data_IF_122048421124
#
_entry.id   IF_122048421124
#
_cell.length_a   1.000
_cell.length_b   1.000
_cell.length_c   1.000
_cell.angle_alpha   90.00
_cell.angle_beta   90.00
_cell.angle_gamma   90.00
#
_symmetry.space_group_name_H-M   'P 1'
#
loop_
_entity.id
_entity.type
_entity.pdbx_description
1 polymer ?
#
# COMPACT_ATOMS: atom_id res chain seq x y z
N UNK A 1 -9.55 -13.78 -20.54
CA UNK A 1 -10.78 -14.00 -20.69
C UNK A 1 -11.41 -13.99 -19.78
N UNK A 2 -12.27 -13.29 -19.21
CA UNK A 2 -13.02 -13.57 -17.33
C UNK A 2 -14.55 -13.23 -18.37
N UNK A 3 -15.04 -14.44 -17.93
CA UNK A 3 -16.78 -14.39 -18.38
C UNK A 3 -17.64 -14.43 -16.93
N UNK A 4 -18.64 -13.33 -16.79
CA UNK A 4 -18.56 -13.23 -16.21
C UNK A 4 -20.58 -13.19 -16.44
N UNK A 5 -21.21 -13.51 -15.39
CA UNK A 5 -22.61 -13.36 -15.60
C UNK A 5 -23.32 -12.69 -14.43
N UNK A 6 -24.91 -12.03 -15.64
CA UNK A 6 -25.26 -10.30 -14.65
C UNK A 6 -26.28 -11.22 -13.80
N UNK A 7 -26.81 -10.36 -13.31
CA UNK A 7 -28.01 -10.80 -12.74
C UNK A 7 -29.36 -11.35 -13.17
N UNK A 8 -29.15 -11.72 -14.65
CA UNK A 8 -29.96 -12.03 -15.36
C UNK A 8 -29.51 -13.03 -16.36
N UNK A 9 -28.24 -13.44 -15.87
CA UNK A 9 -27.90 -14.68 -16.81
C UNK A 9 -26.84 -14.33 -18.08
N UNK A 10 -27.01 -13.23 -18.31
CA UNK A 10 -26.25 -13.14 -19.68
C UNK A 10 -24.74 -12.66 -19.41
N UNK A 11 -24.33 -13.36 -20.54
CA UNK A 11 -22.94 -13.67 -20.41
C UNK A 11 -22.13 -12.01 -20.78
N UNK A 12 -21.47 -11.65 -19.82
CA UNK A 12 -20.46 -10.28 -19.99
C UNK A 12 -19.46 -10.44 -20.46
N UNK A 13 -18.73 -10.65 -21.21
CA UNK A 13 -17.41 -10.64 -21.89
C UNK A 13 -16.87 -9.60 -21.30
N UNK A 14 -16.04 -9.48 -20.19
CA UNK A 14 -15.02 -8.67 -20.47
C UNK A 14 -13.49 -8.92 -21.14
N UNK A 15 -14.13 -8.38 -22.10
CA UNK A 15 -12.50 -8.29 -23.07
C UNK A 15 -11.49 -7.42 -22.02
N UNK A 16 -10.41 -8.26 -21.62
CA UNK A 16 -9.12 -7.29 -21.47
C UNK A 16 -8.38 -6.74 -22.47
N UNK A 17 -9.14 -5.06 -22.48
CA UNK A 17 -8.12 -4.41 -23.64
C UNK A 17 -6.91 -4.05 -22.80
N UNK A 18 -6.14 -5.10 -23.01
CA UNK A 18 -4.79 -4.40 -22.78
C UNK A 18 -4.11 -3.10 -23.37
N UNK A 19 -4.74 -2.03 -22.77
CA UNK A 19 -3.41 -1.00 -23.06
C UNK A 19 -2.49 -1.06 -23.45
N UNK A 20 -1.90 -1.41 -24.38
CA UNK A 20 -0.19 -1.63 -24.02
C UNK A 20 0.50 -0.49 -23.40
N UNK A 21 1.32 -0.91 -22.14
CA UNK A 21 1.84 0.06 -21.59
C UNK A 21 2.94 0.27 -22.57
N UNK A 22 3.29 1.77 -22.72
CA UNK A 22 4.26 2.07 -23.71
C UNK A 22 5.46 2.67 -22.87
N UNK A 23 6.47 1.98 -23.22
CA UNK A 23 7.99 2.39 -22.49
C UNK A 23 7.93 3.44 -21.59
N UNK A 24 7.33 4.56 -21.96
CA UNK A 24 7.43 6.24 -21.57
C UNK A 24 6.36 5.88 -20.29
N UNK A 25 5.04 5.75 -20.22
CA UNK A 25 4.05 5.29 -19.08
C UNK A 25 4.91 5.48 -17.73
N UNK A 26 3.82 6.11 -16.96
CA UNK A 26 4.40 6.08 -15.41
C UNK A 26 4.55 4.37 -14.81
N UNK A 27 5.30 4.01 -13.92
CA UNK A 27 4.82 3.24 -12.94
C UNK A 27 4.59 3.25 -11.91
N UNK A 28 3.44 2.83 -11.13
CA UNK A 28 2.49 2.67 -10.19
C UNK A 28 2.95 1.51 -8.95
N UNK A 29 3.67 1.47 -8.15
CA UNK A 29 3.90 0.46 -7.32
C UNK A 29 3.01 0.27 -6.22
N UNK A 30 1.62 -0.13 -5.90
CA UNK A 30 0.60 -0.31 -5.03
C UNK A 30 1.07 -0.80 -3.79
N UNK A 31 0.98 -0.90 -2.86
CA UNK A 31 0.99 -1.82 -1.35
C UNK A 31 0.40 -1.45 -0.03
N UNK A 32 0.33 -2.27 1.03
CA UNK A 32 0.02 -1.82 2.03
C UNK A 32 1.58 -1.52 2.98
N UNK A 33 1.21 -1.52 4.27
CA UNK A 33 2.06 -0.90 4.76
C UNK A 33 2.65 -2.41 5.15
N UNK A 34 4.24 -2.16 5.97
CA UNK A 34 4.88 -3.55 6.09
C UNK A 34 4.73 -4.55 4.96
N UNK A 35 4.80 -4.37 3.44
CA UNK A 35 4.74 -5.12 2.67
C UNK A 35 6.10 -5.60 1.93
N UNK A 36 7.48 -4.92 2.40
CA UNK A 36 8.58 -4.82 1.96
C UNK A 36 8.56 -3.62 0.49
N UNK A 37 7.43 -3.30 0.34
CA UNK A 37 7.76 -2.23 -1.09
C UNK A 37 8.97 -1.03 -1.20
N UNK A 38 9.23 -1.10 -0.12
CA UNK A 38 10.20 -0.08 -0.32
C UNK A 38 11.80 -0.54 -0.90
N UNK A 39 11.93 -1.84 -0.67
CA UNK A 39 12.75 -2.88 -1.35
C UNK A 39 12.39 -2.79 -2.50
N UNK A 40 11.34 -3.16 -3.20
CA UNK A 40 10.78 -3.21 -4.60
C UNK A 40 11.32 -1.93 -5.48
N UNK A 41 10.84 -0.33 -4.65
CA UNK A 41 10.99 0.60 -4.74
C UNK A 41 12.14 1.28 -4.92
N UNK A 42 13.15 0.25 -4.08
CA UNK A 42 14.30 0.96 -4.34
C UNK A 42 15.31 0.41 -5.23
N UNK A 43 15.06 -0.85 -5.83
CA UNK A 43 14.98 -1.41 -7.12
C UNK A 43 15.09 -0.47 -8.53
N UNK A 44 13.46 0.20 -8.18
CA UNK A 44 13.52 1.22 -9.39
C UNK A 44 14.59 2.51 -9.28
N UNK A 45 14.66 2.90 -7.78
CA UNK A 45 15.42 4.56 -8.01
C UNK A 45 17.21 4.32 -8.55
N UNK A 46 17.66 2.43 -7.97
CA UNK A 46 19.01 2.59 -8.02
C UNK A 46 19.45 2.43 -9.77
N UNK A 47 18.10 2.80 -10.75
CA UNK A 47 18.12 3.25 -11.93
C UNK A 47 18.54 4.60 -12.60
N UNK A 48 19.29 4.80 -13.44
CA UNK A 48 19.59 5.96 -14.19
C UNK A 48 18.34 7.11 -14.65
N UNK A 49 17.52 5.78 -15.34
CA UNK A 49 16.48 6.30 -15.98
C UNK A 49 15.02 6.29 -15.91
N UNK A 50 15.14 6.27 -14.33
CA UNK A 50 13.93 6.46 -13.28
C UNK A 50 14.24 7.45 -12.49
N UNK A 51 12.73 8.19 -11.98
CA UNK A 51 12.78 9.20 -11.27
C UNK A 51 11.41 8.79 -10.22
N UNK A 52 12.34 8.25 -8.83
CA UNK A 52 11.29 7.68 -7.73
C UNK A 52 10.84 8.26 -6.28
N UNK A 53 9.25 7.99 -6.95
CA UNK A 53 8.20 8.53 -5.44
C UNK A 53 8.31 8.01 -4.59
N UNK A 54 8.94 8.16 -3.21
CA UNK A 54 8.10 7.69 -2.38
C UNK A 54 7.08 8.06 -1.66
N UNK A 55 6.10 6.81 -1.37
CA UNK A 55 4.72 7.44 -0.81
C UNK A 55 4.36 9.05 -1.10
N UNK A 56 3.69 9.40 -2.43
CA UNK A 56 3.17 10.63 -2.59
C UNK A 56 2.11 10.95 -1.71
N UNK A 57 1.52 10.57 -1.10
CA UNK A 57 0.70 11.07 -0.11
C UNK A 57 0.85 10.69 1.50
N UNK A 58 2.19 10.90 1.57
CA UNK A 58 2.66 10.70 3.30
C UNK A 58 2.38 12.35 3.34
N UNK A 59 1.86 12.11 4.53
CA UNK A 59 1.48 13.53 5.82
C UNK A 59 2.68 14.26 5.65
N UNK A 60 3.96 13.74 5.84
CA UNK A 60 4.93 14.84 5.47
C UNK A 60 4.87 15.58 4.67
N UNK A 61 4.60 15.63 3.80
CA UNK A 61 4.70 15.99 2.12
C UNK A 61 3.78 17.34 2.93
N UNK A 62 2.65 17.48 3.38
CA UNK A 62 2.04 18.62 3.63
C UNK A 62 3.14 19.88 4.25
N UNK A 63 3.77 19.39 5.40
CA UNK A 63 4.70 20.09 5.98
C UNK A 63 6.35 19.93 5.67
N UNK A 64 6.04 19.68 4.24
CA UNK A 64 7.82 19.37 3.74
C UNK A 64 8.58 20.20 3.62
N UNK A 65 9.81 20.48 4.00
CA UNK A 65 10.80 21.25 4.38
C UNK A 65 11.96 20.71 3.96
N UNK A 66 12.94 21.24 3.91
CA UNK A 66 14.33 20.69 3.22
C UNK A 66 14.80 19.90 4.30
N UNK A 67 15.03 20.13 6.02
CA UNK A 67 15.44 19.71 6.90
C UNK A 67 14.54 18.58 7.22
N UNK A 68 12.98 18.38 6.95
CA UNK A 68 11.97 17.47 7.09
C UNK A 68 12.58 16.51 6.00
N UNK A 69 12.76 16.85 4.58
CA UNK A 69 13.51 15.58 3.79
C UNK A 69 14.37 14.93 4.59
N UNK A 70 15.51 16.04 4.89
CA UNK A 70 16.94 15.19 5.38
C UNK A 70 16.37 14.39 6.77
N UNK A 71 15.50 14.97 7.62
CA UNK A 71 15.48 13.79 8.49
C UNK A 71 14.41 12.85 8.74
N UNK A 72 13.83 12.78 7.42
CA UNK A 72 13.03 11.66 7.10
C UNK A 72 13.85 10.33 6.96
N UNK A 73 14.46 9.48 8.12
CA UNK A 73 15.32 8.38 8.02
C UNK A 73 14.10 7.22 8.44
N UNK A 74 13.82 5.96 7.86
CA UNK A 74 12.99 5.02 8.71
C UNK A 74 13.44 5.19 9.86
N UNK A 75 12.62 4.52 10.84
CA UNK A 75 12.51 4.22 12.46
C UNK A 75 12.96 2.53 12.24
N UNK A 76 13.35 2.31 11.17
CA UNK A 76 14.03 0.19 11.11
C UNK A 76 15.16 0.74 10.16
N UNK A 77 16.34 1.06 10.69
CA UNK A 77 17.29 0.89 9.84
C UNK A 77 17.39 -1.06 9.52
N UNK A 78 17.66 -1.66 10.37
CA UNK A 78 17.44 -2.83 10.58
C UNK A 78 16.99 -3.77 8.63
N UNK A 79 15.67 -3.15 8.29
CA UNK A 79 15.17 -4.04 7.43
C UNK A 79 14.50 -3.31 6.11
N UNK A 80 15.52 -2.23 6.18
CA UNK A 80 15.65 -1.59 4.65
C UNK A 80 16.56 -1.09 3.96
N UNK A 81 16.87 -1.38 2.67
CA UNK A 81 18.30 -1.69 1.58
C UNK A 81 18.99 0.11 2.24
N UNK A 82 19.94 -0.42 2.34
CA UNK A 82 21.04 0.97 2.41
C UNK A 82 20.38 1.87 1.35
N UNK A 83 19.95 3.12 1.85
CA UNK A 83 19.99 4.23 0.46
C UNK A 83 21.11 5.14 0.65
N UNK A 84 20.83 5.56 -0.30
CA UNK A 84 22.52 6.75 -0.67
C UNK A 84 21.94 8.07 0.08
N UNK A 85 20.75 8.05 -0.61
CA UNK A 85 19.86 9.58 -0.42
C UNK A 85 18.29 9.44 0.32
N UNK A 86 18.00 10.12 1.25
CA UNK A 86 17.01 10.34 1.84
C UNK A 86 15.67 9.69 1.04
N UNK A 87 14.71 9.10 1.62
CA UNK A 87 13.37 8.66 1.02
C UNK A 87 12.86 9.37 0.42
N UNK A 88 12.45 10.76 0.54
CA UNK A 88 11.77 11.63 -0.04
C UNK A 88 12.82 13.34 -0.45
N UNK A 89 13.86 12.58 -1.17
CA UNK A 89 14.73 13.57 -1.77
C UNK A 89 14.24 13.75 -2.89
N UNK A 90 13.81 12.89 -3.68
CA UNK A 90 12.88 13.61 -4.86
C UNK A 90 11.84 14.60 -5.15
N UNK A 91 11.21 14.85 -3.73
CA UNK A 91 10.35 16.07 -3.11
C UNK A 91 10.83 17.09 -3.32
N UNK A 92 12.22 17.41 -3.21
CA UNK A 92 12.89 17.90 -2.91
C UNK A 92 12.87 19.41 -3.37
N UNK A 93 13.08 19.39 -4.91
CA UNK A 93 12.62 20.39 -6.22
C UNK A 93 10.81 20.88 -6.19
N UNK A 94 10.74 20.08 -5.45
CA UNK A 94 8.90 20.28 -5.60
C UNK A 94 8.44 20.87 -4.35
N UNK A 95 9.58 21.35 -3.20
CA UNK A 95 9.01 22.37 -2.34
C UNK A 95 8.61 23.53 -2.60
N UNK A 96 7.39 24.26 -2.05
CA UNK A 96 6.57 25.15 -2.42
C UNK A 96 8.07 26.71 -2.61
N UNK A 97 7.54 27.54 -3.89
CA UNK A 97 8.80 27.93 -3.82
C UNK A 97 7.49 29.56 -3.98
N UNK A 98 8.35 30.68 -3.58
CA UNK A 98 7.47 32.36 -3.51
C UNK A 98 6.43 32.40 -4.74
N UNK A 99 5.40 32.58 -4.98
CA UNK A 99 4.13 32.72 -5.94
C UNK A 99 3.62 31.38 -5.63
N UNK A 100 3.97 30.47 -5.04
CA UNK A 100 3.04 29.38 -5.13
C UNK A 100 2.06 29.02 -4.39
N UNK A 101 1.90 30.11 -3.93
CA UNK A 101 0.66 30.33 -2.43
C UNK A 101 1.25 29.50 -1.52
N UNK A 102 0.74 30.27 0.05
CA UNK A 102 1.63 30.09 1.21
C UNK A 102 2.64 30.26 1.14
N UNK A 103 3.37 29.30 2.48
CA UNK A 103 4.60 29.70 2.90
C UNK A 103 5.91 29.14 2.13
N UNK A 104 6.58 30.05 1.87
CA UNK A 104 7.74 29.64 0.44
C UNK A 104 8.53 28.85 1.57
N UNK A 105 9.15 27.34 0.53
CA UNK A 105 10.32 26.46 1.44
C UNK A 105 9.38 25.23 2.28
N UNK A 106 7.87 25.39 2.12
CA UNK A 106 6.82 24.56 3.64
C UNK A 106 6.00 24.00 2.25
N UNK A 107 6.01 22.92 2.26
CA UNK A 107 4.83 21.53 2.15
C UNK A 107 4.98 21.78 0.71
N UNK A 108 4.59 20.41 -0.18
CA UNK A 108 4.46 20.47 -1.61
C UNK A 108 3.26 21.12 -1.82
N UNK A 109 3.47 22.01 -3.23
CA UNK A 109 2.09 22.56 -3.85
C UNK A 109 1.16 21.65 -4.36
N UNK A 110 0.04 21.49 -3.89
CA UNK A 110 -1.55 21.05 -4.14
C UNK A 110 -1.37 19.53 -3.73
N UNK A 111 -0.70 19.50 -2.77
CA UNK A 111 -1.18 18.30 -2.07
C UNK A 111 -2.19 17.90 -0.89
N UNK A 112 -2.90 16.88 -1.76
CA UNK A 112 -4.31 16.92 -1.17
C UNK A 112 -4.40 16.10 0.49
N UNK A 113 -3.77 16.38 1.31
CA UNK A 113 -4.47 15.79 2.33
C UNK A 113 -4.95 15.28 3.19
N UNK A 114 -6.69 15.61 2.75
CA UNK A 114 -7.68 14.71 2.53
C UNK A 114 -7.82 13.41 2.51
N UNK A 115 -6.61 13.25 1.15
CA UNK A 115 -7.05 12.00 0.45
C UNK A 115 -5.55 11.45 1.08
N UNK A 116 -5.21 11.32 1.83
CA UNK A 116 -3.70 10.93 2.57
C UNK A 116 -4.61 9.39 3.55
N UNK A 117 -6.00 9.51 3.87
CA UNK A 117 -6.66 8.51 4.82
C UNK A 117 -7.53 8.40 4.45
N UNK A 118 -8.48 9.79 3.87
CA UNK A 118 -9.96 9.53 3.14
C UNK A 118 -10.32 9.55 1.53
N UNK A 119 -11.53 8.71 1.10
CA UNK A 119 -11.62 8.46 0.04
C UNK A 119 -10.62 7.19 0.01
N UNK A 120 -10.45 6.26 0.64
CA UNK A 120 -9.50 5.20 0.57
C UNK A 120 -10.22 4.12 -0.19
N UNK A 121 -11.17 3.62 -0.59
CA UNK A 121 -12.15 2.70 -1.39
C UNK A 121 -12.42 3.77 -2.50
N UNK A 122 -11.88 4.53 -3.64
CA UNK A 122 -12.48 5.41 -4.40
C UNK A 122 -12.05 4.36 -5.59
N UNK A 123 -12.90 4.39 -6.54
CA UNK A 123 -13.38 3.23 -7.63
C UNK A 123 -12.88 4.12 -8.57
N UNK A 124 -13.20 3.27 -10.28
CA UNK A 124 -12.75 3.89 -11.22
C UNK A 124 -13.76 5.08 -11.48
N UNK A 125 -15.45 5.22 -10.66
CA UNK A 125 -16.64 5.79 -11.30
C UNK A 125 -16.25 7.33 -10.37
N UNK A 126 -14.96 7.23 -9.06
CA UNK A 126 -14.82 8.60 -8.68
C UNK A 126 -14.14 9.27 -9.07
N UNK A 127 -14.53 10.56 -8.69
CA UNK A 127 -13.46 11.74 -9.31
C UNK A 127 -12.91 12.48 -8.42
N UNK A 128 -11.31 12.73 -8.65
CA UNK A 128 -10.28 13.27 -7.56
C UNK A 128 -9.69 13.70 -8.12
N UNK A 129 -9.99 15.20 -8.82
CA UNK A 129 -9.43 15.78 -10.02
C UNK A 129 -7.94 16.50 -9.19
N UNK A 130 -8.19 16.86 -8.15
CA UNK A 130 -6.98 17.56 -7.16
C UNK A 130 -5.70 16.69 -7.07
N UNK A 131 -5.92 15.06 -7.42
CA UNK A 131 -4.88 13.63 -7.17
C UNK A 131 -4.35 13.69 -8.51
N UNK A 132 -5.18 13.42 -9.31
CA UNK A 132 -4.42 13.35 -10.80
C UNK A 132 -3.93 14.62 -11.49
N UNK A 133 -4.29 15.78 -10.80
CA UNK A 133 -3.30 17.24 -11.14
C UNK A 133 -2.16 17.11 -9.92
N UNK A 134 -2.02 16.86 -9.07
CA UNK A 134 -0.90 16.26 -8.16
C UNK A 134 -0.10 15.67 -8.55
N UNK A 135 -0.31 14.43 -8.99
CA UNK A 135 0.85 13.28 -9.85
C UNK A 135 0.96 13.81 -11.01
N UNK A 136 0.12 14.28 -11.75
CA UNK A 136 0.40 14.66 -12.94
C UNK A 136 1.81 15.72 -13.19
N UNK A 137 1.78 16.67 -11.90
CA UNK A 137 2.57 17.46 -11.88
C UNK A 137 4.05 16.84 -11.37
N UNK A 138 4.29 16.06 -10.80
CA UNK A 138 5.38 14.98 -10.76
C UNK A 138 5.79 14.38 -12.05
N UNK A 139 4.65 13.88 -12.56
CA UNK A 139 5.40 13.03 -14.11
C UNK A 139 5.79 14.16 -14.77
N UNK A 140 5.71 15.35 -14.84
CA UNK A 140 5.67 16.50 -15.73
C UNK A 140 7.39 17.08 -15.08
N UNK A 141 7.57 16.54 -14.10
CA UNK A 141 8.87 17.20 -13.33
C UNK A 141 9.92 15.99 -13.78
N UNK A 142 9.65 14.79 -13.66
CA UNK A 142 10.65 13.51 -14.23
C UNK A 142 10.43 13.40 -15.20
N UNK A 143 9.89 13.63 -16.20
CA UNK A 143 9.78 13.71 -17.89
C UNK A 143 10.77 15.03 -18.04
N UNK A 144 10.96 16.00 -17.52
CA UNK A 144 11.51 17.29 -17.87
C UNK A 144 12.91 16.87 -17.42
N UNK A 145 13.28 16.10 -16.76
CA UNK A 145 14.73 15.63 -16.46
C UNK A 145 15.19 13.98 -17.32
N UNK A 146 14.11 13.95 -18.38
CA UNK A 146 14.54 12.87 -19.14
C UNK A 146 14.43 11.10 -18.47
N UNK A 147 13.42 11.30 -17.39
CA UNK A 147 13.10 10.45 -16.74
C UNK A 147 11.85 9.71 -16.63
N UNK A 148 11.55 8.04 -16.04
CA UNK A 148 10.50 7.65 -16.17
C UNK A 148 9.63 7.85 -14.94
N UNK A 149 8.59 8.37 -14.24
CA UNK A 149 8.09 8.32 -13.32
C UNK A 149 8.06 7.32 -12.20
N UNK A 150 7.96 7.01 -11.53
CA UNK A 150 7.91 5.49 -10.31
C UNK A 150 7.26 6.22 -9.53
N UNK A 151 6.26 5.78 -8.65
CA UNK A 151 5.15 5.81 -7.51
C UNK A 151 5.49 4.90 -6.80
N UNK A 152 6.03 4.84 -5.70
CA UNK A 152 6.07 4.07 -4.76
C UNK A 152 4.93 4.25 -3.67
N UNK A 153 3.30 3.34 -3.46
CA UNK A 153 2.62 4.24 -2.68
C UNK A 153 2.41 2.80 -1.55
N UNK A 154 2.19 3.35 -0.11
CA UNK A 154 1.67 2.01 0.80
C UNK A 154 0.01 2.47 1.20
N UNK A 155 -0.60 3.85 0.74
CA UNK A 155 -1.80 4.03 1.04
C UNK A 155 -2.83 4.66 -0.03
N UNK A 156 -2.59 3.33 -1.09
CA UNK A 156 -3.81 3.21 -2.42
C UNK A 156 -3.96 1.40 -2.51
N UNK A 157 -3.88 1.03 -1.50
CA UNK A 157 -4.19 -0.99 -1.79
C UNK A 157 -5.62 -1.27 -2.08
N UNK A 158 -6.43 -0.02 -1.68
CA UNK A 158 -8.20 -0.18 -2.48
C UNK A 158 -8.57 0.51 -2.83
N UNK A 159 -7.44 1.72 -3.40
CA UNK A 159 -8.07 2.44 -5.05
C UNK A 159 -7.07 2.56 -5.79
N UNK A 160 -6.74 0.84 -6.40
CA UNK A 160 -6.06 0.71 -7.33
C UNK A 160 -6.72 0.64 -8.91
N UNK A 161 -8.05 0.74 -8.60
CA UNK A 161 -9.20 0.46 -9.52
C UNK A 161 -9.23 1.83 -9.81
N UNK A 162 -9.50 2.66 -8.95
CA UNK A 162 -9.52 4.09 -9.43
C UNK A 162 -8.06 4.59 -10.26
N UNK A 163 -7.14 4.27 -9.73
CA UNK A 163 -5.37 4.79 -10.17
C UNK A 163 -5.26 3.91 -11.89
N UNK A 164 -5.97 2.89 -11.90
CA UNK A 164 -6.13 1.79 -12.84
C UNK A 164 -6.93 2.74 -14.04
N UNK A 165 -7.84 3.72 -13.74
CA UNK A 165 -9.04 4.03 -14.74
C UNK A 165 -8.67 5.25 -15.04
N UNK A 166 -7.35 6.23 -14.27
CA UNK A 166 -7.23 7.29 -14.50
C UNK A 166 -5.84 7.80 -14.57
N UNK A 167 -4.81 7.04 -14.34
CA UNK A 167 -3.54 7.32 -14.50
C UNK A 167 -2.89 6.43 -15.22
N UNK A 168 -2.84 6.45 -16.12
CA UNK A 168 -1.70 5.59 -17.72
C UNK A 168 -0.65 5.07 -16.94
N UNK A 169 -0.48 3.77 -17.15
CA UNK A 169 0.75 3.34 -16.62
C UNK A 169 0.79 1.61 -15.80
N UNK A 170 1.80 1.27 -15.64
CA UNK A 170 2.12 -0.35 -15.26
C UNK A 170 1.89 0.16 -13.69
N UNK A 171 0.72 -0.97 -13.35
CA UNK A 171 0.25 -0.89 -12.37
C UNK A 171 0.65 -2.36 -11.69
N UNK A 172 1.68 -2.10 -10.30
CA UNK A 172 1.94 -2.94 -9.51
C UNK A 172 1.40 -3.14 -8.51
N UNK A 173 0.85 -4.26 -7.87
CA UNK A 173 0.74 -4.73 -6.55
C UNK A 173 1.83 -5.31 -5.61
N UNK A 174 1.95 -4.93 -4.59
CA UNK A 174 3.25 -5.67 -3.98
C UNK A 174 2.48 -6.04 -2.47
N UNK A 175 2.53 -7.22 -2.05
CA UNK A 175 1.86 -7.99 -1.34
C UNK A 175 2.65 -8.79 -0.15
N UNK A 176 2.25 -9.11 1.19
CA UNK A 176 2.61 -9.99 1.87
C UNK A 176 1.76 -10.98 2.16
N UNK A 177 2.15 -11.89 3.08
CA UNK A 177 1.46 -13.19 3.94
C UNK A 177 0.88 -12.25 5.04
N UNK A 178 -0.71 -11.91 4.79
CA UNK A 178 -0.80 -11.68 6.33
C UNK A 178 -0.62 -11.68 7.75
N UNK A 179 0.00 -13.14 8.33
CA UNK A 179 0.21 -12.67 9.11
C UNK A 179 1.74 -12.55 10.10
N UNK A 180 2.83 -12.67 8.57
CA UNK A 180 3.89 -11.96 8.28
C UNK A 180 4.11 -10.60 8.23
N UNK A 181 3.27 -10.42 8.05
CA UNK A 181 2.63 -8.05 7.42
C UNK A 181 2.46 -8.09 9.30
N UNK A 182 1.24 -8.46 9.69
CA UNK A 182 1.05 -7.94 10.89
C UNK A 182 1.85 -8.44 11.55
N UNK A 183 2.35 -8.88 12.19
CA UNK A 183 3.82 -9.40 13.18
C UNK A 183 4.85 -8.53 13.08
N UNK A 184 5.34 -7.94 11.77
CA UNK A 184 6.54 -7.36 11.23
C UNK A 184 5.84 -5.22 11.93
N UNK A 185 4.65 -5.60 11.87
CA UNK A 185 3.72 -4.18 12.34
C UNK A 185 3.64 -4.43 13.75
N UNK A 186 3.49 -5.38 14.05
CA UNK A 186 3.40 -5.72 16.05
C UNK A 186 5.07 -5.29 16.70
N UNK A 187 5.99 -6.04 15.83
CA UNK A 187 7.61 -5.67 16.38
C UNK A 187 7.86 -4.35 16.51
N UNK A 188 7.50 -3.95 15.41
CA UNK A 188 7.45 -1.87 15.82
C UNK A 188 7.23 -1.29 16.90
N UNK A 189 5.56 -1.82 16.81
CA UNK A 189 4.95 -0.83 18.23
C UNK A 189 5.71 -1.29 19.27
N UNK A 190 5.85 -2.27 19.82
CA UNK A 190 6.81 -2.94 20.38
C UNK A 190 8.28 -2.54 20.78
N UNK A 191 9.15 -2.13 19.69
CA UNK A 191 10.11 -1.22 19.70
C UNK A 191 9.52 0.34 19.85
N UNK A 192 7.91 0.70 20.20
CA UNK A 192 8.14 1.73 20.65
C UNK A 192 7.53 2.30 19.38
N UNK A 193 7.16 2.43 18.05
CA UNK A 193 6.60 2.64 17.05
C UNK A 193 5.48 1.82 16.50
N UNK A 194 4.51 1.93 17.40
CA UNK A 194 3.24 1.88 17.20
C UNK A 194 2.39 2.21 15.58
N UNK A 195 2.85 3.25 15.21
CA UNK A 195 2.55 4.11 13.69
C UNK A 195 1.68 2.99 12.58
N UNK A 196 2.34 1.55 12.89
CA UNK A 196 1.81 0.75 11.68
C UNK A 196 0.74 0.21 11.82
N UNK A 197 0.41 -0.24 13.40
CA UNK A 197 -0.94 -0.95 13.80
C UNK A 197 -2.24 -0.10 14.35
N UNK A 198 -1.76 1.18 14.05
CA UNK A 198 -2.90 2.34 14.02
C UNK A 198 -3.46 2.84 12.63
N UNK A 199 -2.79 2.28 11.89
CA UNK A 199 -3.16 2.97 10.19
C UNK A 199 -4.80 2.21 9.88
N UNK A 200 -4.92 0.85 10.08
CA UNK A 200 -6.07 0.07 9.59
C UNK A 200 -7.36 1.45 10.73
N UNK A 201 -7.22 1.28 12.05
CA UNK A 201 -8.22 2.05 12.72
C UNK A 201 -7.91 3.65 12.04
N UNK A 202 -7.51 4.40 12.08
CA UNK A 202 -7.09 5.30 10.98
C UNK A 202 -8.23 5.32 9.94
N UNK A 203 -7.27 4.84 9.32
CA UNK A 203 -8.31 4.27 7.60
C UNK A 203 -10.00 4.40 8.03
N UNK A 204 -10.09 3.68 8.57
CA UNK A 204 -11.47 2.91 9.19
C UNK A 204 -12.06 4.25 9.62
N UNK A 205 -11.91 5.29 10.30
CA UNK A 205 -12.41 6.60 11.29
C UNK A 205 -12.33 7.43 9.74
N UNK A 206 -11.90 7.50 8.70
CA UNK A 206 -11.89 8.48 8.14
C UNK A 206 -12.91 8.39 6.79
N UNK A 207 -13.27 7.21 6.96
CA UNK A 207 -14.11 6.14 5.83
C UNK A 207 -15.21 5.44 6.31
N UNK A 208 -15.99 5.76 7.13
CA UNK A 208 -16.79 5.28 8.28
C UNK A 208 -18.15 4.95 7.56
N UNK A 209 -18.52 6.07 6.30
CA UNK A 209 -19.38 6.25 5.37
C UNK A 209 -19.19 4.85 3.93
N UNK A 210 -17.61 4.81 3.79
CA UNK A 210 -17.43 3.78 2.78
C UNK A 210 -18.06 2.12 2.46
N UNK A 211 -19.07 2.22 1.82
CA UNK A 211 -19.77 0.92 2.09
C UNK A 211 -19.05 -0.40 2.11
N UNK A 212 -17.90 -0.56 1.80
CA UNK A 212 -16.66 -1.35 1.01
C UNK A 212 -16.49 -2.01 3.39
N UNK A 213 -16.48 -0.87 3.78
CA UNK A 213 -16.55 -1.05 5.34
C UNK A 213 -17.52 -1.40 6.40
N UNK A 214 -18.78 -0.99 5.62
CA UNK A 214 -19.81 -1.76 6.45
C UNK A 214 -20.11 -3.35 7.35
N UNK A 215 -19.89 -4.44 6.30
CA UNK A 215 -19.44 -5.47 7.39
C UNK A 215 -18.74 -5.63 8.21
N UNK A 216 -17.24 -4.72 8.20
CA UNK A 216 -16.04 -4.48 9.36
C UNK A 216 -16.73 -3.91 10.64
N UNK A 217 -17.71 -2.50 10.11
CA UNK A 217 -18.08 -1.96 11.26
C UNK A 217 -19.32 -2.45 12.05
N UNK A 218 -20.19 -3.24 11.20
CA UNK A 218 -21.02 -4.30 12.23
C UNK A 218 -20.54 -4.92 12.54
N UNK A 219 -19.30 -5.56 12.34
CA UNK A 219 -19.04 -6.65 13.12
C UNK A 219 -18.01 -6.00 14.33
N UNK A 220 -17.60 -5.11 14.56
CA UNK A 220 -16.36 -4.26 15.22
C UNK A 220 -17.39 -3.88 16.65
N UNK A 221 -18.39 -3.41 16.45
CA UNK A 221 -19.18 -2.70 17.46
C UNK A 221 -18.65 -1.36 17.84
N UNK A 222 -17.81 -0.70 16.58
CA UNK A 222 -17.06 0.12 16.46
C UNK A 222 -17.04 1.28 17.80
N UNK A 223 -16.07 1.22 18.43
CA UNK A 223 -16.40 2.04 19.61
C UNK A 223 -15.76 3.20 18.70
N UNK A 224 -16.48 4.71 19.13
CA UNK A 224 -15.80 5.91 18.74
C UNK A 224 -14.42 6.13 19.77
N UNK A 225 -13.59 5.70 19.18
CA UNK A 225 -12.04 5.93 19.52
C UNK A 225 -12.17 7.22 19.01
N UNK A 226 -12.03 8.35 20.03
CA UNK A 226 -11.78 9.67 19.60
C UNK A 226 -9.76 10.15 19.47
N UNK A 227 -10.09 9.92 18.31
CA UNK A 227 -8.66 9.96 18.18
C UNK A 227 -8.24 11.19 17.42
N UNK A 228 -6.93 11.60 17.75
CA UNK A 228 -6.62 13.15 17.91
C UNK A 228 -6.65 13.34 16.01
N UNK A 229 -6.44 15.04 15.80
CA UNK A 229 -6.17 15.36 14.20
C UNK A 229 -5.10 14.35 13.40
N UNK A 230 -5.57 13.82 11.93
CA UNK A 230 -5.01 13.37 11.52
C UNK A 230 -3.53 13.50 11.43
N UNK A 231 -2.79 15.08 11.47
CA UNK A 231 -1.32 15.06 11.17
C UNK A 231 -0.76 15.03 12.86
N UNK A 232 -1.52 14.26 13.88
CA UNK A 232 -0.83 14.36 15.14
C UNK A 232 -0.44 13.32 15.44
N UNK A 233 0.56 12.46 15.13
CA UNK A 233 1.19 11.13 15.41
C UNK A 233 1.99 10.99 16.43
N UNK A 234 1.96 12.14 17.53
CA UNK A 234 2.78 11.85 18.73
C UNK A 234 0.99 11.47 19.68
N UNK A 235 0.18 12.75 19.63
CA UNK A 235 -0.81 12.18 20.06
C UNK A 235 -1.91 11.00 20.02
N UNK A 236 -1.49 10.39 18.78
CA UNK A 236 -2.12 8.48 18.26
C UNK A 236 -1.12 8.08 18.92
N UNK A 237 0.43 8.23 19.09
CA UNK A 237 1.19 6.96 20.25
C UNK A 237 0.44 7.23 21.39
N UNK A 238 0.18 7.87 22.04
CA UNK A 238 -0.02 8.49 22.89
C UNK A 238 -1.35 7.58 23.70
N UNK A 239 -2.26 7.50 22.78
CA UNK A 239 -3.66 7.18 22.98
C UNK A 239 -3.42 5.71 22.62
N UNK A 240 -2.52 5.00 22.43
CA UNK A 240 -2.25 3.60 22.28
C UNK A 240 -0.99 3.47 23.30
N UNK A 241 -0.52 4.35 23.70
CA UNK A 241 0.96 3.79 24.83
C UNK A 241 0.40 2.74 26.03
N UNK A 242 0.55 1.72 26.22
CA UNK A 242 -0.05 0.43 26.97
C UNK A 242 -0.83 -0.41 26.95
N UNK A 243 -1.31 -0.17 26.04
CA UNK A 243 -2.75 -1.05 24.94
C UNK A 243 -2.45 -1.93 24.59
N UNK A 244 -0.66 -2.11 24.05
CA UNK A 244 -0.18 -3.08 22.88
C UNK A 244 -0.70 -4.61 23.35
N UNK A 245 -0.58 -5.01 24.94
CA UNK A 245 -0.08 -5.94 25.42
C UNK A 245 -1.45 -6.77 26.31
N UNK A 246 -2.90 -5.73 25.29
CA UNK A 246 -4.09 -6.32 25.84
C UNK A 246 -4.70 -7.17 24.67
N UNK A 247 -4.48 -8.39 24.91
CA UNK A 247 -4.98 -9.25 23.99
C UNK A 247 -6.22 -8.88 23.43
N UNK A 248 -7.00 -8.85 23.89
CA UNK A 248 -8.32 -8.00 22.92
C UNK A 248 -8.27 -7.21 21.70
N UNK A 249 -7.65 -5.86 22.35
CA UNK A 249 -6.80 -4.83 21.52
C UNK A 249 -5.84 -5.29 20.38
N UNK A 250 -5.31 -6.20 20.48
CA UNK A 250 -4.19 -6.96 19.60
C UNK A 250 -5.73 -7.86 18.48
N UNK A 251 -6.77 -8.34 19.14
CA UNK A 251 -7.00 -9.49 18.44
C UNK A 251 -7.97 -8.25 17.55
N UNK A 252 -8.70 -6.99 17.61
CA UNK A 252 -9.36 -6.67 17.38
C UNK A 252 -8.54 -5.70 16.20
N UNK A 253 -7.19 -5.22 16.39
CA UNK A 253 -6.26 -4.94 15.63
C UNK A 253 -5.86 -5.58 14.16
N UNK A 254 -5.40 -6.92 14.06
CA UNK A 254 -5.58 -7.91 13.59
C UNK A 254 -6.92 -8.34 12.69
N UNK A 255 -8.15 -8.51 13.71
CA UNK A 255 -9.73 -8.18 12.82
C UNK A 255 -9.46 -7.10 11.49
N UNK A 256 -9.15 -5.93 11.74
CA UNK A 256 -9.22 -4.66 11.34
C UNK A 256 -8.23 -4.85 10.12
N UNK A 257 -6.92 -5.46 10.39
CA UNK A 257 -6.01 -5.81 9.82
C UNK A 257 -6.58 -6.55 8.45
N UNK A 258 -7.01 -7.66 8.60
CA UNK A 258 -7.02 -9.00 7.62
C UNK A 258 -8.00 -8.46 6.72
N UNK A 259 -9.29 -7.93 7.77
CA UNK A 259 -10.35 -7.12 6.57
C UNK A 259 -9.64 -6.36 5.51
N UNK A 260 -8.91 -5.40 6.18
CA UNK A 260 -8.69 -4.87 5.26
C UNK A 260 -7.57 -5.32 4.07
N UNK A 261 -6.49 -6.37 4.67
CA UNK A 261 -5.74 -7.35 3.50
C UNK A 261 -6.27 -7.77 2.54
N UNK A 262 -7.89 -8.55 2.79
CA UNK A 262 -9.00 -9.09 2.11
C UNK A 262 -9.46 -8.33 0.97
N UNK A 263 -9.67 -6.89 1.78
CA UNK A 263 -10.44 -6.29 0.67
C UNK A 263 -9.03 -5.56 -0.39
N UNK A 264 -7.66 -5.58 0.21
CA UNK A 264 -7.13 -5.01 -1.06
C UNK A 264 -6.67 -6.02 -2.09
N UNK A 265 -6.37 -7.22 -1.47
CA UNK A 265 -6.79 -8.20 -2.50
C UNK A 265 -8.02 -8.16 -3.82
N UNK A 266 -9.42 -7.83 -3.07
CA UNK A 266 -10.39 -7.66 -3.91
C UNK A 266 -10.48 -6.50 -4.98
N UNK A 267 -10.07 -5.71 -4.20
CA UNK A 267 -10.67 -4.58 -5.26
C UNK A 267 -9.34 -4.19 -5.71
N UNK A 268 -7.70 -4.81 -5.16
CA UNK A 268 -6.41 -4.45 -5.90
C UNK A 268 -6.01 -4.91 -7.12
N UNK A 269 -5.71 -6.73 -6.47
CA UNK A 269 -5.44 -7.61 -7.26
C UNK A 269 -5.59 -7.86 -8.96
N UNK A 270 -7.62 -7.62 -9.07
CA UNK A 270 -7.78 -7.47 -10.28
C UNK A 270 -7.38 -6.30 -10.88
N UNK A 271 -7.23 -5.13 -11.02
CA UNK A 271 -6.66 -3.92 -11.46
C UNK A 271 -5.19 -3.84 -11.68
N UNK A 272 -4.39 -4.66 -11.58
CA UNK A 272 -2.99 -4.89 -11.49
C UNK A 272 -2.31 -5.26 -12.65
N UNK A 273 -1.76 -5.16 -14.11
CA UNK A 273 -1.15 -5.71 -14.64
C UNK A 273 0.27 -7.04 -14.33
N UNK A 274 0.61 -6.68 -12.93
CA UNK A 274 1.23 -7.71 -12.13
C UNK A 274 1.30 -7.82 -10.38
N UNK A 275 0.93 -8.98 -10.12
CA UNK A 275 0.87 -8.95 -8.60
C UNK A 275 2.18 -9.90 -8.19
N UNK A 276 3.07 -9.13 -7.10
CA UNK A 276 4.62 -9.46 -6.36
C UNK A 276 4.27 -10.02 -4.89
N UNK A 277 4.38 -11.52 -5.06
CA UNK A 277 4.16 -11.80 -3.38
C UNK A 277 5.60 -11.93 -2.98
N UNK A 278 5.80 -10.70 -2.20
CA UNK A 278 7.38 -10.48 -1.42
C UNK A 278 7.68 -12.06 -1.06
N UNK A 279 6.61 -12.82 -0.25
CA UNK A 279 7.05 -13.66 0.64
C UNK A 279 8.27 -14.76 -0.07
N UNK A 280 7.28 -15.18 -1.46
CA UNK A 280 7.70 -16.29 -2.45
C UNK A 280 9.02 -15.61 -2.89
N UNK A 281 9.43 -14.25 -3.29
CA UNK A 281 10.43 -13.73 -3.70
C UNK A 281 11.72 -13.81 -2.93
N UNK A 282 11.19 -14.37 -1.48
CA UNK A 282 12.68 -13.97 -0.26
C UNK A 282 12.31 -15.70 -0.04
N UNK A 283 11.79 -16.53 -0.33
CA UNK A 283 12.33 -18.07 0.12
C UNK A 283 13.54 -18.31 -1.00
N UNK A 284 14.04 -19.13 0.15
CA UNK A 284 15.17 -19.71 0.07
C UNK A 284 15.08 -21.34 -0.09
N UNK A 285 14.37 -21.26 -1.26
CA UNK A 285 13.67 -22.50 -1.65
C UNK A 285 14.74 -22.79 -2.93
N UNK A 286 15.75 -23.88 -3.01
CA UNK A 286 16.20 -23.82 -4.42
C UNK A 286 15.68 -23.72 -5.34
N UNK A 287 14.39 -23.72 -5.38
CA UNK A 287 13.43 -23.06 -6.99
C UNK A 287 13.55 -21.59 -7.16
N UNK A 288 14.21 -20.66 -7.60
CA UNK A 288 13.98 -19.94 -8.37
C UNK A 288 12.99 -19.67 -9.70
N UNK A 289 12.24 -20.41 -9.83
CA UNK A 289 10.79 -20.26 -10.55
C UNK A 289 10.25 -19.31 -10.42
N UNK A 290 10.10 -19.07 -9.64
CA UNK A 290 8.69 -17.95 -9.14
C UNK A 290 9.54 -16.41 -9.12
N UNK A 291 10.43 -16.94 -8.94
CA UNK A 291 11.66 -15.30 -9.00
C UNK A 291 11.70 -14.92 -10.58
N UNK A 292 12.23 -16.18 -11.29
CA UNK A 292 12.48 -15.91 -12.61
C UNK A 292 11.34 -15.14 -13.68
N UNK A 293 10.24 -15.99 -13.21
CA UNK A 293 8.88 -15.55 -13.59
C UNK A 293 8.67 -13.96 -13.28
N UNK A 294 8.78 -13.45 -11.83
CA UNK A 294 8.24 -12.17 -11.90
C UNK A 294 9.06 -10.87 -12.78
N UNK A 295 10.62 -11.50 -12.37
CA UNK A 295 11.74 -10.86 -13.15
C UNK A 295 11.16 -10.62 -14.71
N UNK A 296 11.22 -12.18 -15.15
CA UNK A 296 10.82 -11.66 -16.87
C UNK A 296 9.16 -10.94 -16.99
N UNK A 297 8.45 -11.74 -16.79
CA UNK A 297 7.22 -10.18 -16.55
C UNK A 297 7.48 -8.63 -16.02
N UNK A 298 8.18 -9.09 -15.07
CA UNK A 298 8.04 -7.15 -14.89
C UNK A 298 8.89 -6.85 -15.77
N UNK A 299 9.94 -7.41 -16.31
CA UNK A 299 10.98 -6.82 -17.90
C UNK A 299 10.16 -6.82 -18.70
N UNK A 300 8.98 -7.18 -18.87
CA UNK A 300 7.99 -7.33 -20.49
C UNK A 300 7.38 -6.25 -20.36
N UNK A 301 6.40 -5.56 -19.38
CA UNK A 301 5.13 -4.88 -18.49
C UNK A 301 6.24 -4.05 -18.58
N UNK A 302 7.82 -3.43 -18.36
CA UNK A 302 8.28 -2.05 -18.04
C UNK A 302 8.98 -1.68 -18.84
N UNK A 303 9.91 -3.21 -19.43
CA UNK A 303 10.57 -2.72 -20.25
C UNK A 303 12.36 -2.25 -19.83
N UNK A 304 12.25 -3.18 -18.42
CA UNK A 304 13.44 -2.65 -17.77
C UNK A 304 13.91 -4.00 -17.21
N UNK A 305 15.32 -4.35 -17.20
CA UNK A 305 15.69 -5.96 -16.66
C UNK A 305 15.31 -5.22 -14.16
N UNK A 306 15.05 -5.44 -13.93
CA UNK A 306 14.68 -5.42 -12.63
C UNK A 306 15.20 -6.93 -11.72
N UNK A 307 16.36 -6.85 -11.03
CA UNK A 307 16.74 -8.49 -10.53
C UNK A 307 16.23 -8.14 -8.71
N UNK A 308 15.94 -9.65 -8.38
CA UNK A 308 15.48 -9.96 -7.08
C UNK A 308 15.99 -10.51 -6.51
N UNK A 309 17.50 -10.95 -7.34
CA UNK A 309 18.41 -11.93 -6.73
C UNK A 309 18.83 -11.79 -5.02
N UNK A 310 18.91 -10.63 -4.48
CA UNK A 310 19.05 -10.17 -3.14
C UNK A 310 17.66 -10.07 -2.61
N UNK A 311 16.65 -10.35 -3.00
CA UNK A 311 15.98 -10.30 -2.24
C UNK A 311 15.93 -11.44 -0.72
N UNK A 312 15.54 -10.38 0.62
CA UNK A 312 15.65 -10.75 1.83
C UNK A 312 14.35 -10.04 2.86
N UNK A 313 14.01 -11.12 2.96
CA UNK A 313 12.44 -10.37 3.95
C UNK A 313 12.64 -10.97 5.25
N UNK A 314 12.58 -10.42 6.28
CA UNK A 314 12.87 -11.00 7.99
C UNK A 314 11.45 -11.88 8.14
N UNK A 315 11.73 -13.30 9.02
CA UNK A 315 10.41 -13.71 9.12
C UNK A 315 10.45 -13.26 10.54
N UNK A 316 9.32 -13.24 11.09
CA UNK A 316 8.77 -12.53 12.66
C UNK A 316 7.71 -13.57 13.07
N UNK A 317 8.32 -15.15 13.33
CA UNK A 317 7.68 -15.99 13.43
C UNK A 317 7.20 -15.92 15.19
N UNK A 318 8.00 -15.09 16.33
CA UNK A 318 8.11 -15.40 17.81
C UNK A 318 7.28 -14.47 18.63
N UNK A 319 6.09 -13.59 17.83
CA UNK A 319 6.40 -11.74 18.98
C UNK A 319 4.94 -12.20 19.48
N UNK A 320 3.97 -13.21 19.25
CA UNK A 320 2.92 -13.35 19.41
C UNK A 320 2.77 -14.86 20.21
N UNK A 321 1.90 -15.14 21.58
CA UNK A 321 1.77 -16.00 22.04
C UNK A 321 0.48 -16.98 21.17
N UNK A 322 -0.21 -16.21 20.27
CA UNK A 322 -1.28 -17.24 19.48
C UNK A 322 -0.68 -18.04 18.39
N UNK A 323 -1.50 -19.08 18.31
CA UNK A 323 -1.01 -20.36 17.87
C UNK A 323 -1.73 -20.12 16.31
N UNK A 324 -0.80 -20.90 15.73
CA UNK A 324 -1.84 -20.83 13.84
C UNK A 324 -2.57 -21.24 13.82
N UNK A 325 -3.42 -22.02 15.12
CA UNK A 325 -4.89 -22.35 14.87
C UNK A 325 -5.71 -21.51 15.49
N UNK A 326 -5.18 -19.88 16.63
CA UNK A 326 -6.19 -19.27 16.78
C UNK A 326 -6.10 -18.18 15.69
N UNK A 327 -4.81 -17.73 15.08
CA UNK A 327 -4.91 -17.51 13.48
C UNK A 327 -6.24 -17.49 12.92
N UNK A 328 -5.78 -18.70 12.46
CA UNK A 328 -7.12 -19.63 11.34
C UNK A 328 -8.65 -19.57 11.64
N UNK A 329 -8.57 -19.45 13.51
CA UNK A 329 -9.94 -19.29 13.57
C UNK A 329 -10.68 -18.06 13.68
N UNK A 330 -9.77 -16.86 13.70
CA UNK A 330 -10.10 -15.37 13.73
C UNK A 330 -9.86 -15.55 12.46
N UNK A 331 -9.36 -15.81 11.10
CA UNK A 331 -9.71 -15.64 9.87
C UNK A 331 -10.49 -16.28 9.20
N UNK A 332 -10.72 -17.39 9.65
CA UNK A 332 -11.92 -17.73 9.20
C UNK A 332 -13.70 -16.92 9.36
N UNK A 333 -12.94 -16.20 10.60
CA UNK A 333 -14.96 -15.51 11.35
C UNK A 333 -14.69 -14.38 10.39
N UNK A 334 -13.33 -13.90 10.20
CA UNK A 334 -13.40 -12.66 9.23
C UNK A 334 -13.91 -12.79 8.37
N UNK A 335 -13.43 -13.48 7.05
CA UNK A 335 -13.82 -14.20 6.38
C UNK A 335 -15.23 -14.07 5.75
N UNK A 336 -15.44 -15.04 6.86
CA UNK A 336 -17.23 -15.40 6.53
C UNK A 336 -18.28 -13.67 6.65
N UNK A 337 -17.88 -13.20 7.71
CA UNK A 337 -17.86 -11.92 7.71
C UNK A 337 -18.13 -11.10 6.37
N UNK A 338 -17.06 -10.76 6.06
CA UNK A 338 -16.63 -10.41 4.84
C UNK A 338 -17.71 -10.75 3.26
N UNK A 339 -18.32 -12.04 3.61
CA UNK A 339 -19.00 -12.62 2.71
C UNK A 339 -20.50 -12.18 2.83
N UNK A 340 -20.79 -12.07 3.75
CA UNK A 340 -22.21 -11.90 4.37
C UNK A 340 -23.19 -10.11 3.23
N UNK A 341 -22.00 -9.65 2.94
CA UNK A 341 -21.88 -8.05 1.99
C UNK A 341 -22.65 -8.20 0.63
N UNK A 342 -22.53 -9.54 -0.09
CA UNK A 342 -23.03 -9.60 -1.04
C UNK A 342 -22.10 -10.01 -2.31
N UNK A 343 -20.74 -9.38 -2.29
CA UNK A 343 -19.55 -9.95 -3.26
C UNK A 343 -18.90 -11.11 -2.72
N UNK A 344 -18.95 -12.23 -2.91
CA UNK A 344 -18.02 -13.39 -2.30
C UNK A 344 -17.03 -13.35 -2.89
N UNK A 345 -15.92 -13.05 -1.48
CA UNK A 345 -14.86 -13.25 -1.33
C UNK A 345 -14.22 -14.45 -1.87
N UNK A 346 -13.68 -14.46 -3.63
CA UNK A 346 -13.29 -16.02 -4.06
C UNK A 346 -11.83 -16.11 -3.12
N UNK A 347 -12.48 -17.29 -2.47
CA UNK A 347 -10.91 -18.11 -2.24
C UNK A 347 -9.65 -18.30 -2.98
N UNK A 348 -8.64 -18.04 -2.55
CA UNK A 348 -7.23 -18.37 -3.05
C UNK A 348 -7.35 -19.87 -2.86
N UNK A 349 -7.40 -20.68 -4.07
CA UNK A 349 -7.09 -21.73 -3.45
C UNK A 349 -5.87 -22.15 -3.18
N UNK A 350 -6.09 -22.66 -1.77
CA UNK A 350 -4.49 -22.57 -0.83
C UNK A 350 -3.61 -23.53 -1.56
N UNK A 351 -2.56 -23.16 -2.47
CA UNK A 351 -1.12 -24.38 -3.05
C UNK A 351 -1.19 -25.19 -2.05
N UNK A 352 -1.50 -26.42 -1.76
CA UNK A 352 -1.11 -26.94 -1.35
C UNK A 352 0.26 -26.93 -1.26
N UNK A 353 1.04 -26.39 0.14
CA UNK A 353 2.87 -27.08 -0.13
C UNK A 353 2.74 -27.66 0.96
N UNK A 354 2.94 -28.74 -0.25
CA UNK A 354 3.50 -30.19 0.27
C UNK A 354 4.87 -29.52 0.46
#
# INVERSE_FOLDING_TARGET
MLVLRDARGEEMVIANVQVGVQAKDAIFLHSSWRSASTYVWAKFRQRSDTYCYFEPLNEYLFAATAEVIDRVVPWSFANHPALEAPYLEEFRPLIRRSGDGGLPGFGIPGFPAHLTFGRYCATSDDSLPELEAYLADWARLARRLGRRPVYGFVRTDLRVGWFRARMPGAHIFIRREPRRQFMSMLRQAVQGNPYFLQRGVVILRHNLEAPAFAPLLAALEFPAIDLPPLLDSSALRDAFRGKLVDETVLRRLYFIFYFLWLLARQLGDPHCHLVIDIDRLSSISDDDSYRREIESRLGDLVGMAISFADCRVERYDQNLSWSASQFEALEREIEARACVGGTALHRPSRAANV
#
